data_IF_985877249421
#
_entry.id   IF_985877249421
#
_cell.length_a   1.000
_cell.length_b   1.000
_cell.length_c   1.000
_cell.angle_alpha   90.00
_cell.angle_beta   90.00
_cell.angle_gamma   90.00
#
_symmetry.space_group_name_H-M   'P 1'
#
loop_
_entity.id
_entity.type
_entity.pdbx_description
1 polymer ?
#
# COMPACT_ATOMS: atom_id res chain seq x y z
N UNK A 1 18.87 15.91 -9.86
CA UNK A 1 17.41 16.35 -11.13
C UNK A 1 17.51 18.16 -10.23
N UNK A 2 16.54 17.70 -9.36
CA UNK A 2 16.08 19.10 -9.02
C UNK A 2 16.74 20.18 -7.69
N UNK A 3 18.12 19.71 -7.66
CA UNK A 3 18.79 20.28 -6.40
C UNK A 3 19.35 21.77 -6.52
N UNK A 4 19.69 22.15 -7.42
CA UNK A 4 19.37 24.06 -8.16
C UNK A 4 18.66 24.51 -8.48
N UNK A 5 18.03 25.48 -8.46
CA UNK A 5 17.10 26.51 -8.78
C UNK A 5 16.72 26.33 -10.27
N UNK A 6 15.55 26.02 -10.14
CA UNK A 6 14.88 25.79 -12.06
C UNK A 6 13.94 27.27 -12.15
N UNK A 7 13.83 27.29 -13.86
CA UNK A 7 13.04 28.43 -14.24
C UNK A 7 11.55 28.16 -14.94
N UNK A 8 10.86 28.39 -13.72
CA UNK A 8 9.09 28.40 -14.01
C UNK A 8 8.99 29.14 -15.52
N UNK A 9 8.96 28.95 -16.43
CA UNK A 9 8.25 29.23 -17.87
C UNK A 9 7.49 29.59 -18.12
N UNK A 10 6.13 29.01 -17.95
CA UNK A 10 4.45 28.91 -17.75
C UNK A 10 4.22 28.45 -16.54
N UNK A 11 3.05 29.09 -16.05
CA UNK A 11 2.23 28.14 -15.11
C UNK A 11 0.43 28.18 -15.67
N UNK A 12 -0.12 26.80 -15.46
CA UNK A 12 -1.62 27.37 -15.76
C UNK A 12 -2.06 25.94 -15.39
N UNK A 13 -3.53 26.69 -15.08
CA UNK A 13 -4.48 25.55 -14.76
C UNK A 13 -4.79 24.67 -15.72
N UNK A 14 -5.14 23.59 -15.72
CA UNK A 14 -5.38 22.53 -16.28
C UNK A 14 -6.39 22.22 -17.08
N UNK A 15 -7.02 21.67 -17.47
CA UNK A 15 -8.75 21.56 -17.64
C UNK A 15 -9.36 20.17 -17.60
N UNK A 16 -9.92 20.30 -16.88
CA UNK A 16 -11.04 18.70 -16.75
C UNK A 16 -10.59 17.25 -17.69
N UNK A 17 -10.69 17.93 -18.71
CA UNK A 17 -9.84 16.62 -19.66
C UNK A 17 -8.17 16.18 -19.74
N UNK A 18 -8.26 17.18 -19.63
CA UNK A 18 -6.26 17.19 -19.75
C UNK A 18 -5.55 16.60 -18.55
N UNK A 19 -6.63 16.93 -17.42
CA UNK A 19 -6.60 16.53 -16.18
C UNK A 19 -6.79 14.90 -16.30
N UNK A 20 -7.99 14.57 -16.82
CA UNK A 20 -8.02 12.80 -17.30
C UNK A 20 -7.21 12.19 -17.92
N UNK A 21 -6.97 12.57 -18.95
CA UNK A 21 -5.88 12.49 -19.63
C UNK A 21 -4.71 11.74 -19.03
N UNK A 22 -4.11 12.73 -18.00
CA UNK A 22 -3.10 12.95 -17.13
C UNK A 22 -3.25 12.12 -16.00
N UNK A 23 -3.85 11.63 -15.70
CA UNK A 23 -4.07 10.50 -14.35
C UNK A 23 -4.57 8.83 -15.40
N UNK A 24 -5.86 9.05 -15.97
CA UNK A 24 -5.60 7.44 -16.87
C UNK A 24 -3.83 7.13 -17.54
N UNK A 25 -3.44 7.70 -18.29
CA UNK A 25 -1.96 7.52 -18.29
C UNK A 25 -0.96 7.42 -17.20
N UNK A 26 -1.06 7.78 -16.34
CA UNK A 26 -0.42 7.70 -14.63
C UNK A 26 -0.61 6.28 -14.50
N UNK A 27 -2.19 6.00 -14.57
CA UNK A 27 -2.58 4.55 -14.07
C UNK A 27 -2.54 3.21 -14.91
N UNK A 28 -2.43 3.38 -16.08
CA UNK A 28 -2.00 2.79 -17.28
C UNK A 28 -0.51 2.63 -17.10
N UNK A 29 0.36 3.31 -17.09
CA UNK A 29 1.53 3.14 -16.82
C UNK A 29 2.62 2.70 -15.49
N UNK A 30 1.59 2.59 -14.30
CA UNK A 30 1.56 2.06 -13.05
C UNK A 30 0.87 1.11 -12.64
N UNK A 31 -0.25 -0.03 -13.88
CA UNK A 31 -0.83 -0.97 -13.90
C UNK A 31 -1.78 -0.93 -12.48
N UNK A 32 -2.04 0.49 -11.84
CA UNK A 32 -2.85 0.69 -10.92
C UNK A 32 -5.00 1.06 -11.11
N UNK A 33 -5.41 0.45 -10.16
CA UNK A 33 -6.98 0.52 -10.28
C UNK A 33 -7.30 1.81 -10.70
N UNK A 34 -7.81 2.01 -11.76
CA UNK A 34 -8.59 3.50 -12.37
C UNK A 34 -9.98 3.59 -11.07
N UNK A 35 -10.81 2.58 -10.79
CA UNK A 35 -11.69 3.00 -9.61
C UNK A 35 -11.23 3.57 -8.40
N UNK A 36 -10.05 3.17 -7.98
CA UNK A 36 -9.47 3.86 -6.78
C UNK A 36 -8.84 4.90 -6.62
N UNK A 37 -9.29 6.15 -7.11
CA UNK A 37 -9.07 7.50 -6.98
C UNK A 37 -8.52 8.07 -6.05
N UNK A 38 -7.78 8.06 -5.89
CA UNK A 38 -7.21 8.94 -4.41
C UNK A 38 -7.61 10.23 -4.32
N UNK A 39 -8.52 10.84 -2.85
CA UNK A 39 -9.08 12.16 -2.55
C UNK A 39 -7.92 13.10 -2.84
N UNK A 40 -6.34 12.98 -2.99
CA UNK A 40 -5.44 13.86 -3.51
C UNK A 40 -5.62 14.49 -5.38
N UNK A 41 -6.37 13.23 -5.90
CA UNK A 41 -6.64 13.89 -7.49
C UNK A 41 -8.08 14.08 -7.55
N UNK A 42 -8.41 14.03 -6.74
CA UNK A 42 -9.99 14.77 -6.56
C UNK A 42 -10.38 16.28 -6.80
N UNK A 43 -9.65 16.84 -6.58
CA UNK A 43 -9.64 18.42 -6.83
C UNK A 43 -9.69 18.79 -7.85
N UNK A 44 -10.18 19.71 -8.01
CA UNK A 44 -10.76 20.32 -9.45
C UNK A 44 -9.47 21.60 -9.69
N UNK A 45 -8.83 22.10 -8.78
CA UNK A 45 -7.59 22.94 -8.98
C UNK A 45 -6.60 22.09 -9.23
N UNK A 46 -6.03 22.19 -10.37
CA UNK A 46 -4.66 21.35 -11.02
C UNK A 46 -4.02 22.38 -11.74
N UNK A 47 -2.70 22.48 -11.85
CA UNK A 47 -2.12 23.45 -12.49
C UNK A 47 -0.34 22.91 -13.10
N UNK A 48 -0.60 22.77 -14.12
CA UNK A 48 1.01 23.04 -14.88
C UNK A 48 1.81 23.52 -14.70
N UNK A 49 2.95 23.31 -14.18
CA UNK A 49 4.22 24.39 -14.47
C UNK A 49 4.75 23.85 -15.70
N UNK A 50 5.60 24.73 -16.54
CA UNK A 50 6.93 24.05 -17.25
C UNK A 50 8.22 24.56 -16.95
N UNK A 51 8.88 23.67 -16.68
CA UNK A 51 10.07 24.23 -16.04
C UNK A 51 11.35 23.62 -16.64
N UNK A 52 12.19 24.85 -16.52
CA UNK A 52 13.65 24.63 -16.87
C UNK A 52 14.56 24.57 -16.02
N UNK A 53 15.21 22.63 -15.89
CA UNK A 53 15.93 22.36 -14.75
C UNK A 53 17.40 23.71 -15.12
N UNK A 54 18.54 23.63 -14.27
CA UNK A 54 19.93 23.99 -14.34
C UNK A 54 20.70 23.11 -15.24
N UNK A 55 20.19 21.87 -15.65
CA UNK A 55 20.77 21.37 -16.88
C UNK A 55 20.23 21.46 -17.93
N UNK A 56 18.98 22.16 -18.28
CA UNK A 56 18.27 22.49 -19.47
C UNK A 56 17.09 21.97 -19.97
N UNK A 57 17.19 20.75 -19.06
CA UNK A 57 16.46 19.85 -19.26
C UNK A 57 14.78 20.34 -18.93
N UNK A 58 13.80 19.99 -20.00
CA UNK A 58 12.74 20.74 -19.59
C UNK A 58 11.58 20.11 -19.41
N UNK A 59 10.91 19.60 -18.29
CA UNK A 59 9.81 19.41 -17.49
C UNK A 59 8.55 20.02 -17.15
N UNK A 60 7.54 19.02 -17.51
CA UNK A 60 6.48 20.02 -17.06
C UNK A 60 6.48 19.30 -15.61
N UNK A 61 5.76 19.70 -14.22
CA UNK A 61 5.27 20.00 -13.18
C UNK A 61 3.63 19.69 -12.65
N UNK A 62 3.06 18.98 -12.61
CA UNK A 62 1.53 18.84 -12.40
C UNK A 62 1.13 18.95 -10.64
N UNK A 63 1.10 20.13 -10.31
CA UNK A 63 0.05 20.34 -9.05
C UNK A 63 -0.81 20.34 -8.50
N UNK A 64 -1.30 19.93 -7.67
CA UNK A 64 -3.15 19.22 -7.46
C UNK A 64 -3.51 20.03 -6.22
N UNK A 65 -3.89 21.30 -6.27
CA UNK A 65 -3.83 22.56 -5.32
C UNK A 65 -2.69 22.94 -5.62
N UNK A 66 -1.98 22.87 -4.22
CA UNK A 66 -0.34 23.52 -3.80
C UNK A 66 0.40 22.57 -4.05
N UNK A 67 0.22 21.19 -4.01
CA UNK A 67 1.00 20.29 -3.79
C UNK A 67 1.73 19.64 -5.18
N UNK A 68 2.60 19.71 -5.49
CA UNK A 68 3.57 18.49 -6.83
C UNK A 68 2.89 17.66 -6.56
N UNK A 69 2.71 16.61 -7.98
CA UNK A 69 2.47 15.28 -7.49
C UNK A 69 3.12 14.69 -8.23
N UNK A 70 2.81 14.88 -9.34
CA UNK A 70 3.31 13.94 -10.53
C UNK A 70 4.44 14.95 -11.84
N UNK A 71 5.53 14.65 -11.83
CA UNK A 71 6.57 15.52 -12.48
C UNK A 71 6.46 14.38 -14.16
N UNK A 72 6.34 15.10 -15.12
CA UNK A 72 6.10 14.59 -16.72
C UNK A 72 7.30 15.53 -17.53
N UNK A 73 8.73 14.16 -17.09
CA UNK A 73 9.74 14.29 -18.35
C UNK A 73 9.56 13.19 -19.53
N UNK A 74 9.82 14.21 -20.73
CA UNK A 74 9.04 13.82 -22.03
C UNK A 74 8.33 13.11 -22.16
N UNK A 75 7.98 11.71 -21.79
CA UNK A 75 6.87 11.22 -22.01
C UNK A 75 6.68 10.45 -20.56
N UNK A 76 7.65 9.72 -19.78
CA UNK A 76 7.28 9.04 -18.50
C UNK A 76 6.78 10.29 -17.55
N UNK A 77 6.04 9.69 -16.66
CA UNK A 77 5.65 10.33 -15.58
C UNK A 77 5.83 9.64 -14.12
N UNK A 78 6.87 10.27 -13.45
CA UNK A 78 7.38 10.35 -12.44
C UNK A 78 6.56 10.90 -11.33
N UNK A 79 5.97 9.79 -9.91
CA UNK A 79 5.49 10.47 -8.98
C UNK A 79 7.04 11.24 -7.89
N UNK A 80 6.17 12.15 -7.35
CA UNK A 80 6.64 12.56 -6.38
C UNK A 80 6.93 12.26 -4.89
N UNK A 81 7.87 12.27 -4.20
CA UNK A 81 8.04 11.94 -3.09
C UNK A 81 6.55 12.28 -2.30
N UNK A 82 5.69 13.49 -2.36
CA UNK A 82 4.89 13.35 -1.63
C UNK A 82 3.38 12.33 -1.93
N UNK A 83 3.39 12.08 -3.61
CA UNK A 83 2.72 11.10 -4.18
C UNK A 83 2.74 9.76 -3.40
N UNK A 84 4.35 9.79 -3.62
CA UNK A 84 4.72 8.00 -2.66
C UNK A 84 4.15 8.00 -1.02
N UNK A 85 4.01 9.24 -0.90
CA UNK A 85 3.28 9.00 0.67
C UNK A 85 1.96 8.45 0.60
N UNK A 86 1.49 8.97 -0.41
CA UNK A 86 -0.24 8.08 -0.34
C UNK A 86 -0.18 6.92 -0.68
N UNK A 87 0.78 6.70 -1.78
CA UNK A 87 1.35 5.46 -2.43
C UNK A 87 2.62 4.78 -2.37
N UNK A 88 2.86 4.16 -0.85
CA UNK A 88 3.90 3.82 -0.33
C UNK A 88 4.10 2.57 -1.75
N UNK A 89 3.15 1.13 -1.51
CA UNK A 89 3.55 0.24 -2.40
C UNK A 89 3.68 0.77 -3.99
N UNK A 90 3.68 1.88 -4.93
CA UNK A 90 3.80 2.23 -6.15
C UNK A 90 4.94 1.48 -6.78
N UNK A 91 6.11 1.76 -6.21
CA UNK A 91 7.83 1.55 -6.38
C UNK A 91 8.59 0.58 -5.54
N UNK A 92 9.59 -0.16 -5.95
CA UNK A 92 10.17 -0.82 -5.03
C UNK A 92 11.52 0.23 -4.46
N UNK A 93 11.43 -0.26 -2.85
CA UNK A 93 12.16 0.72 -1.92
C UNK A 93 13.36 -0.06 -1.89
N UNK A 94 14.25 1.14 -2.20
CA UNK A 94 15.63 1.01 -1.18
C UNK A 94 15.99 1.05 0.06
N UNK A 95 16.02 0.73 1.08
CA UNK A 95 16.34 1.06 2.93
C UNK A 95 17.29 1.66 3.17
N UNK A 96 17.74 2.66 3.45
CA UNK A 96 18.98 3.38 4.18
C UNK A 96 19.12 3.54 5.50
N UNK A 97 20.32 3.91 6.01
CA UNK A 97 20.28 4.47 7.36
C UNK A 97 20.25 5.69 7.33
N UNK A 98 19.57 6.09 8.57
CA UNK A 98 19.47 7.21 8.63
C UNK A 98 20.43 8.61 8.53
N UNK A 99 21.46 8.17 8.93
CA UNK A 99 22.87 8.99 8.87
C UNK A 99 22.84 9.85 7.20
N UNK A 100 22.57 8.87 5.85
CA UNK A 100 22.76 8.86 4.78
C UNK A 100 21.83 10.14 4.13
N UNK A 101 20.48 9.70 5.28
CA UNK A 101 19.59 10.86 4.56
C UNK A 101 20.27 12.48 4.48
N UNK A 102 21.09 13.10 5.26
CA UNK A 102 21.72 14.26 4.88
C UNK A 102 22.66 14.45 3.50
N UNK A 103 23.04 13.16 2.99
CA UNK A 103 23.89 13.08 1.92
C UNK A 103 22.87 12.69 0.44
N UNK A 104 22.02 11.96 1.14
CA UNK A 104 20.81 11.99 0.07
C UNK A 104 20.64 13.32 -0.24
N UNK A 105 19.86 14.13 0.71
CA UNK A 105 19.44 15.66 0.37
C UNK A 105 20.19 16.23 -0.54
N UNK A 106 21.36 16.16 -0.37
CA UNK A 106 22.38 17.14 -1.17
C UNK A 106 22.62 16.60 -2.68
N UNK A 107 21.52 16.33 -3.33
CA UNK A 107 21.53 14.94 -4.57
C UNK A 107 22.50 14.66 -5.04
N UNK A 108 23.35 14.19 -4.01
CA UNK A 108 24.21 12.64 -4.24
C UNK A 108 23.27 10.93 -4.61
N UNK A 109 23.83 10.64 -5.47
CA UNK A 109 23.21 8.98 -5.64
C UNK A 109 23.25 7.96 -4.36
N UNK A 110 22.70 7.32 -4.54
CA UNK A 110 23.01 5.97 -3.94
C UNK A 110 23.84 5.03 -4.00
N UNK A 111 24.89 5.12 -3.42
CA UNK A 111 26.09 4.15 -3.43
C UNK A 111 25.69 2.40 -2.70
N UNK A 112 25.86 1.38 -3.15
CA UNK A 112 25.69 0.15 -2.63
C UNK A 112 26.04 -0.29 -1.49
N UNK A 113 27.56 0.20 -0.81
CA UNK A 113 27.70 0.34 0.50
C UNK A 113 26.42 1.01 1.74
N UNK A 114 25.99 1.87 0.96
CA UNK A 114 24.53 2.66 1.58
C UNK A 114 23.20 2.02 1.98
N UNK A 115 22.98 0.75 0.96
CA UNK A 115 21.69 0.19 1.10
C UNK A 115 22.31 -0.50 2.53
N UNK A 116 20.91 -0.85 3.00
CA UNK A 116 20.55 -1.89 3.99
C UNK A 116 19.56 -3.00 3.44
N UNK A 117 20.30 -3.86 3.44
CA UNK A 117 19.28 -5.64 3.79
C UNK A 117 19.24 -5.97 4.40
N UNK A 118 18.42 -7.01 4.75
CA UNK A 118 18.15 -7.70 6.12
C UNK A 118 18.70 -9.29 6.10
N UNK A 119 20.13 -9.12 5.20
CA UNK A 119 21.15 -10.59 5.25
C UNK A 119 21.91 -9.57 4.52
N UNK A 120 22.78 -10.59 3.59
CA UNK A 120 24.12 -10.35 2.92
C UNK A 120 23.29 -10.22 1.23
N UNK A 121 23.82 -9.62 0.90
CA UNK A 121 23.51 -9.49 -0.85
C UNK A 121 23.83 -10.95 -1.17
N UNK A 122 22.62 -11.82 -2.20
CA UNK A 122 22.42 -12.56 -2.94
C UNK A 122 21.62 -12.70 -3.65
N UNK A 123 21.73 -13.40 -4.76
CA UNK A 123 20.71 -13.55 -6.62
C UNK A 123 19.77 -13.05 -6.15
N UNK A 124 18.79 -13.05 -4.83
CA UNK A 124 17.06 -12.46 -5.17
C UNK A 124 17.09 -11.48 -3.83
N UNK A 125 18.08 -10.92 -3.44
CA UNK A 125 17.47 -9.45 -2.11
C UNK A 125 16.57 -8.30 -2.69
N UNK A 126 16.94 -8.50 -4.30
CA UNK A 126 16.66 -6.97 -4.59
C UNK A 126 15.60 -7.51 -5.73
N UNK A 127 14.51 -8.87 -5.53
CA UNK A 127 13.51 -9.46 -6.07
C UNK A 127 13.65 -9.18 -7.61
N UNK A 128 14.71 -9.65 -8.38
CA UNK A 128 15.23 -9.40 -9.66
C UNK A 128 15.13 -7.64 -10.19
N UNK A 129 15.30 -7.07 -9.39
CA UNK A 129 15.10 -5.77 -10.28
C UNK A 129 16.04 -5.55 -11.29
N UNK A 130 15.30 -4.77 -12.40
CA UNK A 130 16.54 -4.23 -13.55
C UNK A 130 17.09 -3.43 -13.46
N UNK A 131 18.11 -2.82 -14.86
CA UNK A 131 18.76 -1.77 -14.56
C UNK A 131 17.87 -0.64 -15.36
N UNK A 132 18.15 0.41 -14.81
CA UNK A 132 16.74 1.56 -15.43
C UNK A 132 15.12 1.12 -14.90
N UNK A 133 14.98 0.93 -13.68
CA UNK A 133 14.02 0.62 -12.96
C UNK A 133 13.73 1.65 -12.34
N UNK A 134 12.34 2.46 -12.05
CA UNK A 134 12.52 3.41 -10.97
C UNK A 134 12.11 2.71 -9.99
N UNK A 135 12.45 3.28 -8.62
CA UNK A 135 12.40 2.89 -7.35
C UNK A 135 12.81 4.24 -6.50
N UNK A 136 12.36 3.98 -5.12
CA UNK A 136 12.50 5.02 -4.06
C UNK A 136 13.34 4.65 -2.93
N UNK A 137 13.99 5.40 -2.38
CA UNK A 137 14.65 5.38 -1.30
C UNK A 137 13.97 5.89 0.15
N UNK A 138 13.96 4.91 1.08
CA UNK A 138 13.54 4.94 2.70
C UNK A 138 14.08 4.45 3.59
N UNK A 139 13.99 4.99 4.69
CA UNK A 139 14.56 4.75 6.22
C UNK A 139 14.45 3.39 6.41
N UNK A 140 15.37 3.30 7.46
CA UNK A 140 15.03 1.37 8.02
C UNK A 140 13.65 1.56 9.54
N UNK A 141 14.25 3.03 9.80
CA UNK A 141 12.78 3.86 10.50
C UNK A 141 11.60 4.33 10.38
N UNK A 142 11.64 4.75 8.31
CA UNK A 142 10.20 5.37 8.22
C UNK A 142 10.19 4.48 6.65
N UNK A 143 9.49 4.23 6.47
CA UNK A 143 8.93 4.01 4.72
C UNK A 143 8.59 4.93 3.99
N UNK A 144 7.97 5.99 4.99
CA UNK A 144 7.56 7.12 3.79
C UNK A 144 9.24 7.67 3.07
N UNK A 145 9.20 7.79 1.87
CA UNK A 145 10.19 7.76 1.00
C UNK A 145 10.82 9.24 0.92
N UNK A 146 12.34 9.17 1.14
CA UNK A 146 13.17 10.18 1.00
C UNK A 146 13.31 10.85 -0.62
N UNK A 147 13.72 10.32 -1.09
CA UNK A 147 14.02 10.20 -2.64
C UNK A 147 13.53 9.13 -3.71
N UNK A 148 13.79 9.46 -5.15
CA UNK A 148 13.49 8.95 -6.05
C UNK A 148 14.12 8.63 -7.26
N UNK A 149 15.09 7.43 -8.01
CA UNK A 149 15.83 7.29 -8.78
C UNK A 149 15.22 6.15 -9.54
N UNK A 150 16.27 5.92 -10.48
CA UNK A 150 16.14 4.78 -11.43
C UNK A 150 17.55 3.64 -10.90
N UNK A 151 17.27 2.49 -11.10
CA UNK A 151 18.60 1.33 -10.96
C UNK A 151 19.60 1.61 -11.70
N UNK A 152 20.40 1.39 -11.52
CA UNK A 152 21.33 2.02 -12.03
C UNK A 152 22.80 0.63 -12.52
N UNK A 153 22.47 -0.01 -12.18
CA UNK A 153 22.97 -1.83 -11.74
C UNK A 153 21.60 -2.87 -11.88
N UNK A 154 21.76 -3.81 -12.23
CA UNK A 154 20.73 -4.93 -12.00
C UNK A 154 20.97 -5.81 -11.17
N UNK A 155 19.70 -6.36 -10.21
CA UNK A 155 19.68 -7.28 -9.19
C UNK A 155 21.49 -8.04 -9.40
N UNK A 156 21.42 -8.64 -10.47
CA UNK A 156 22.51 -9.33 -10.92
C UNK A 156 24.19 -8.92 -10.65
N UNK A 157 23.86 -7.62 -11.33
CA UNK A 157 24.97 -7.03 -11.45
C UNK A 157 25.40 -6.24 -10.01
N UNK A 158 24.41 -5.98 -9.01
CA UNK A 158 24.79 -5.68 -8.05
C UNK A 158 25.13 -6.49 -6.75
N UNK A 159 24.82 -7.93 -7.11
CA UNK A 159 25.39 -9.38 -6.30
C UNK A 159 26.98 -9.21 -6.54
N UNK A 160 27.08 -9.41 -8.16
CA UNK A 160 28.40 -9.68 -8.91
C UNK A 160 29.25 -8.21 -8.19
N UNK A 161 28.80 -7.17 -7.69
CA UNK A 161 29.65 -5.72 -7.67
C UNK A 161 30.73 -6.08 -6.33
N UNK A 162 30.09 -7.01 -5.33
CA UNK A 162 30.58 -7.15 -3.97
C UNK A 162 30.79 -6.09 -3.43
N UNK A 163 29.12 -5.39 -3.35
CA UNK A 163 28.47 -4.20 -2.66
C UNK A 163 29.21 -2.91 -2.84
N UNK A 164 30.06 -2.76 -4.02
CA UNK A 164 30.63 -1.95 -4.35
C UNK A 164 29.77 -1.31 -5.97
N UNK A 165 29.94 0.24 -5.99
CA UNK A 165 28.81 0.69 -7.29
C UNK A 165 28.38 1.31 -6.93
N UNK A 166 27.22 2.14 -7.78
CA UNK A 166 25.80 3.10 -7.82
C UNK A 166 24.29 2.19 -7.68
N UNK A 167 24.30 2.00 -7.12
CA UNK A 167 22.28 1.58 -7.21
C UNK A 167 21.54 2.04 -7.36
N UNK A 168 21.34 3.13 -7.23
CA UNK A 168 20.02 4.26 -7.60
C UNK A 168 21.04 5.57 -7.75
N UNK A 169 20.18 6.07 -9.51
CA UNK A 169 20.67 7.48 -9.61
C UNK A 169 19.93 8.25 -9.41
N UNK A 170 19.66 8.95 -8.37
CA UNK A 170 18.69 9.69 -7.73
C UNK A 170 18.33 11.58 -8.72
N UNK A 171 16.88 11.50 -9.40
CA UNK A 171 16.74 13.10 -9.36
C UNK A 171 16.22 13.38 -8.56
N UNK A 172 15.10 12.84 -8.11
CA UNK A 172 13.99 13.74 -6.87
C UNK A 172 14.48 13.73 -5.33
N UNK A 173 14.64 14.62 -4.56
CA UNK A 173 14.90 14.47 -3.24
C UNK A 173 13.59 15.58 -2.33
N UNK A 174 13.33 15.27 -1.31
CA UNK A 174 12.97 15.88 0.12
C UNK A 174 14.00 16.74 0.09
N UNK A 175 13.13 17.97 -0.41
CA UNK A 175 14.21 19.03 1.09
C UNK A 175 14.52 20.33 -1.12
N UNK A 176 14.22 19.26 -1.96
CA UNK A 176 14.79 20.36 -3.05
C UNK A 176 13.88 21.06 -3.97
N UNK A 177 14.35 21.75 -4.93
CA UNK A 177 13.39 22.59 -5.30
C UNK A 177 12.17 22.81 -5.66
N UNK A 178 11.53 21.10 -5.97
CA UNK A 178 9.85 20.71 -6.13
C UNK A 178 9.07 20.93 -4.93
N UNK A 179 10.64 20.72 -3.80
CA UNK A 179 9.74 20.47 -2.42
C UNK A 179 9.78 22.32 -2.06
N UNK A 180 10.47 22.29 -2.48
CA UNK A 180 10.33 24.19 -2.12
C UNK A 180 9.10 25.11 -2.72
N UNK A 181 8.28 24.10 -3.70
CA UNK A 181 6.63 24.82 -4.05
C UNK A 181 5.99 24.62 -3.31
N UNK A 182 5.96 23.95 -1.88
CA UNK A 182 5.31 23.49 -0.99
C UNK A 182 5.89 24.12 0.28
N UNK A 183 4.46 25.48 1.01
CA UNK A 183 4.85 26.16 2.10
C UNK A 183 4.70 25.34 3.48
N UNK A 184 4.98 24.08 3.81
CA UNK A 184 5.33 23.77 4.59
C UNK A 184 4.49 22.01 4.58
N UNK A 185 5.30 20.84 4.13
CA UNK A 185 4.94 19.54 4.53
C UNK A 185 6.26 18.78 5.16
N UNK A 186 5.72 17.95 6.07
CA UNK A 186 6.53 17.16 7.18
C UNK A 186 6.55 15.99 6.50
N UNK A 187 7.13 15.39 6.63
CA UNK A 187 7.72 13.31 6.47
C UNK A 187 6.39 12.54 6.91
N UNK A 188 5.62 12.33 6.86
CA UNK A 188 4.76 11.21 7.88
C UNK A 188 5.65 10.02 7.76
N UNK A 189 5.19 9.61 8.90
CA UNK A 189 5.79 8.24 9.78
C UNK A 189 4.94 7.17 9.12
N UNK A 190 6.06 5.98 8.09
CA UNK A 190 4.99 5.32 7.59
C UNK A 190 5.81 4.04 7.99
N UNK A 191 5.10 2.71 9.02
CA UNK A 191 6.01 1.69 9.46
C UNK A 191 6.30 0.69 8.09
N UNK A 192 7.42 0.22 8.53
CA UNK A 192 7.55 -1.26 7.56
C UNK A 192 6.42 -2.36 7.68
N UNK A 193 5.83 -3.17 6.51
CA UNK A 193 5.52 -4.10 6.86
C UNK A 193 6.12 -5.48 7.85
N UNK A 194 5.80 -5.80 8.91
CA UNK A 194 6.20 -7.14 9.59
C UNK A 194 6.09 -7.96 8.42
N UNK A 195 7.41 -8.66 8.61
CA UNK A 195 7.83 -9.75 7.84
C UNK A 195 7.95 -10.83 8.64
N UNK A 196 6.00 -11.50 9.94
CA UNK A 196 6.64 -12.59 10.36
C UNK A 196 8.04 -13.81 9.96
N UNK A 197 8.82 -13.79 10.10
CA UNK A 197 9.94 -15.29 9.84
C UNK A 197 9.16 -15.94 10.89
N UNK A 198 8.11 -16.51 11.46
CA UNK A 198 7.82 -17.84 11.86
C UNK A 198 7.31 -19.05 10.77
N UNK A 199 8.37 -19.42 10.26
CA UNK A 199 8.25 -21.15 9.83
C UNK A 199 8.96 -21.97 11.13
N UNK A 200 8.46 -22.97 11.27
CA UNK A 200 9.10 -23.54 12.45
C UNK A 200 10.32 -23.91 12.29
N UNK A 201 11.21 -23.57 13.35
CA UNK A 201 13.01 -24.23 13.37
C UNK A 201 12.33 -25.34 14.65
N UNK A 202 12.40 -26.69 14.16
CA UNK A 202 12.09 -27.76 14.80
C UNK A 202 13.43 -27.47 15.84
N UNK A 203 12.85 -27.35 17.13
CA UNK A 203 13.95 -28.01 18.73
C UNK A 203 12.93 -28.53 19.75
N UNK A 204 13.78 -29.51 20.50
CA UNK A 204 12.81 -30.57 21.31
C UNK A 204 12.47 -29.85 22.80
N UNK A 205 11.59 -30.43 23.64
CA UNK A 205 11.20 -29.77 25.02
C UNK A 205 11.81 -29.08 26.01
N UNK A 206 11.76 -28.20 26.79
CA UNK A 206 11.47 -28.78 28.15
C UNK A 206 10.90 -27.63 28.93
N UNK A 207 10.21 -27.81 29.75
CA UNK A 207 9.10 -26.84 30.83
C UNK A 207 10.00 -26.44 32.06
N UNK A 208 9.56 -25.33 32.23
CA UNK A 208 9.30 -25.12 33.63
C UNK A 208 8.79 -23.46 33.83
N UNK A 209 7.96 -22.96 34.88
CA UNK A 209 6.85 -23.68 35.56
C UNK A 209 6.27 -21.99 36.21
N UNK A 210 5.40 -21.09 36.33
CA UNK A 210 4.35 -20.80 37.35
C UNK A 210 4.82 -19.34 37.71
N UNK A 211 3.29 -19.01 38.15
CA UNK A 211 3.13 -17.55 39.17
C UNK A 211 3.39 -16.26 38.56
N UNK A 212 2.75 -15.06 39.28
CA UNK A 212 3.36 -13.50 39.49
C UNK A 212 2.18 -12.88 39.36
N UNK A 213 1.00 -13.25 39.41
CA UNK A 213 -0.19 -12.02 39.88
C UNK A 213 -0.57 -10.61 38.99
N UNK A 214 -1.70 -10.36 38.99
CA UNK A 214 -2.59 -9.04 39.21
C UNK A 214 -2.12 -7.56 38.04
N UNK A 215 -3.51 -7.23 36.92
CA UNK A 215 -3.52 -5.81 37.14
C UNK A 215 -4.15 -5.24 38.14
N UNK A 216 -5.61 -4.32 38.38
CA UNK A 216 -5.63 -3.52 37.27
C UNK A 216 -4.95 -2.09 37.34
N UNK A 217 -5.86 -0.88 36.85
CA UNK A 217 -7.02 -0.09 36.74
C UNK A 217 -6.64 1.35 35.69
N UNK A 218 -7.55 2.02 35.11
CA UNK A 218 -8.70 1.78 35.27
C UNK A 218 -9.54 3.23 33.73
N UNK A 219 -10.31 3.23 33.67
CA UNK A 219 -11.54 4.62 32.79
C UNK A 219 -11.23 5.42 31.10
N UNK A 220 -12.05 5.69 30.86
CA UNK A 220 -13.19 5.30 30.67
C UNK A 220 -13.64 6.39 29.50
N UNK A 221 -14.91 5.82 28.53
CA UNK A 221 -15.57 5.89 27.29
C UNK A 221 -16.42 7.83 27.09
N UNK A 222 -17.15 7.78 26.46
CA UNK A 222 -18.10 8.67 25.93
C UNK A 222 -17.95 9.74 25.87
N UNK A 223 -18.78 10.70 24.94
CA UNK A 223 -20.18 10.68 24.49
C UNK A 223 -19.60 11.28 22.80
N UNK A 224 -20.85 10.55 21.41
CA UNK A 224 -21.83 10.57 21.06
C UNK A 224 -22.82 11.88 21.02
N UNK A 225 -23.34 12.83 19.45
CA UNK A 225 -24.27 12.96 19.18
C UNK A 225 -24.12 13.39 17.60
N UNK A 226 -24.96 12.56 16.57
CA UNK A 226 -26.57 12.23 16.29
C UNK A 226 -26.77 13.93 15.49
N UNK A 227 -26.52 13.93 13.92
CA UNK A 227 -27.92 13.86 13.60
C UNK A 227 -28.01 13.46 11.90
N UNK A 228 -28.94 13.51 10.94
CA UNK A 228 -29.07 13.11 9.63
C UNK A 228 -29.72 13.38 8.75
N UNK A 229 -29.47 12.36 7.65
CA UNK A 229 -30.24 12.53 6.11
C UNK A 229 -29.57 13.69 5.25
N UNK A 230 -28.76 12.44 3.90
CA UNK A 230 -29.34 12.67 2.61
C UNK A 230 -29.09 11.78 1.84
N UNK A 231 -29.68 10.84 1.41
CA UNK A 231 -28.90 9.74 1.09
C UNK A 231 -30.26 8.84 -0.16
N UNK A 232 -30.26 9.55 -1.26
CA UNK A 232 -32.02 9.28 -2.04
C UNK A 232 -31.74 10.30 -3.66
N UNK A 233 -31.05 10.30 -4.27
CA UNK A 233 -30.76 10.72 -5.29
C UNK A 233 -29.60 10.74 -6.58
N UNK A 234 -28.70 9.29 -6.19
CA UNK A 234 -27.41 8.44 -7.31
C UNK A 234 -27.46 7.32 -7.11
N UNK A 235 -28.65 6.66 -7.54
CA UNK A 235 -29.09 5.43 -7.74
C UNK A 235 -29.35 4.95 -9.13
N UNK A 236 -29.56 5.99 -9.89
CA UNK A 236 -30.09 5.62 -11.56
C UNK A 236 -28.93 6.16 -12.64
N UNK A 237 -27.95 5.28 -12.65
CA UNK A 237 -27.39 4.60 -14.09
C UNK A 237 -26.70 3.60 -13.98
N UNK A 238 -26.67 2.65 -15.14
CA UNK A 238 -25.37 1.10 -15.32
C UNK A 238 -25.77 0.19 -14.42
N UNK A 239 -27.43 -0.48 -15.20
CA UNK A 239 -27.70 -1.71 -15.32
C UNK A 239 -28.28 -1.98 -16.55
N UNK A 240 -26.81 -2.41 -16.98
CA UNK A 240 -26.96 -3.63 -18.34
C UNK A 240 -25.32 -3.28 -19.07
N UNK A 241 -24.75 -4.48 -19.29
CA UNK A 241 -25.15 -6.14 -19.57
C UNK A 241 -24.15 -6.63 -19.34
N UNK A 242 -24.20 -8.04 -19.49
CA UNK A 242 -24.14 -9.30 -19.42
C UNK A 242 -23.25 -10.23 -20.64
N UNK A 243 -22.15 -10.44 -19.92
CA UNK A 243 -21.19 -11.28 -20.93
C UNK A 243 -20.20 -11.77 -20.13
N UNK A 244 -20.64 -13.28 -20.14
CA UNK A 244 -19.64 -15.21 -20.06
C UNK A 244 -19.23 -14.85 -21.28
N UNK A 245 -17.97 -15.33 -21.51
CA UNK A 245 -17.47 -16.54 -20.39
C UNK A 245 -16.04 -17.13 -20.87
N UNK A 246 -14.94 -17.03 -19.59
CA UNK A 246 -13.74 -17.71 -20.13
C UNK A 246 -13.36 -18.05 -18.32
N UNK A 247 -12.58 -18.87 -18.65
CA UNK A 247 -12.61 -19.56 -17.15
C UNK A 247 -12.41 -19.48 -15.45
N UNK A 248 -13.60 -19.30 -15.30
CA UNK A 248 -13.74 -18.91 -13.72
C UNK A 248 -12.65 -19.48 -12.56
N UNK A 249 -11.66 -18.99 -12.31
CA UNK A 249 -11.09 -19.42 -10.74
C UNK A 249 -12.45 -19.50 -10.06
N UNK A 250 -12.47 -20.28 -9.21
CA UNK A 250 -13.65 -20.36 -8.73
C UNK A 250 -13.72 -19.64 -6.97
N UNK A 251 -13.64 -18.19 -7.13
CA UNK A 251 -14.18 -17.21 -5.95
C UNK A 251 -14.59 -17.67 -4.79
N UNK A 252 -15.30 -18.81 -5.35
CA UNK A 252 -16.34 -19.45 -3.82
C UNK A 252 -15.44 -20.85 -2.77
N UNK A 253 -14.62 -21.23 -3.77
CA UNK A 253 -13.82 -22.24 -3.35
C UNK A 253 -12.55 -21.48 -2.88
N UNK A 254 -11.83 -20.34 -3.11
CA UNK A 254 -10.58 -19.90 -2.51
C UNK A 254 -11.49 -18.84 -1.02
N UNK A 255 -12.87 -18.61 -1.08
CA UNK A 255 -13.26 -18.28 -0.19
C UNK A 255 -13.29 -19.26 1.08
N UNK A 256 -13.84 -20.38 0.88
CA UNK A 256 -13.97 -21.35 1.53
C UNK A 256 -12.85 -21.76 2.10
N UNK A 257 -11.44 -22.05 1.66
CA UNK A 257 -10.05 -22.06 1.58
C UNK A 257 -9.62 -21.28 2.70
N UNK A 258 -9.82 -19.87 1.96
CA UNK A 258 -9.39 -19.01 3.13
C UNK A 258 -10.27 -18.87 4.69
N UNK A 259 -11.31 -18.98 4.62
CA UNK A 259 -11.49 -18.89 5.29
C UNK A 259 -11.69 -20.24 6.64
N UNK A 260 -11.48 -21.67 5.76
CA UNK A 260 -11.11 -22.62 6.95
C UNK A 260 -9.65 -22.67 7.61
N UNK A 261 -8.65 -21.98 6.87
CA UNK A 261 -7.61 -21.18 7.60
C UNK A 261 -7.58 -20.12 7.80
N UNK A 262 -8.81 -19.71 8.29
CA UNK A 262 -8.32 -18.64 9.23
C UNK A 262 -9.16 -18.69 10.46
N UNK A 263 -10.36 -19.91 10.61
CA UNK A 263 -10.87 -20.38 11.68
C UNK A 263 -9.82 -21.42 12.62
N UNK A 264 -8.50 -21.57 11.72
CA UNK A 264 -7.95 -22.67 12.43
C UNK A 264 -6.82 -21.46 13.72
N UNK A 265 -6.65 -20.40 12.94
CA UNK A 265 -6.19 -19.77 14.04
C UNK A 265 -6.57 -19.05 15.09
N UNK A 266 -7.70 -19.00 14.96
CA UNK A 266 -8.70 -18.58 16.28
C UNK A 266 -9.02 -19.03 17.65
N UNK A 267 -8.15 -18.82 18.85
CA UNK A 267 -8.26 -19.06 20.27
C UNK A 267 -9.63 -18.91 20.61
N UNK A 268 -10.52 -20.02 21.23
CA UNK A 268 -11.59 -20.02 21.88
C UNK A 268 -12.16 -18.95 22.86
N UNK A 269 -10.69 -18.20 23.35
CA UNK A 269 -10.78 -17.16 24.32
C UNK A 269 -11.03 -16.04 23.89
N UNK A 270 -10.81 -15.81 22.24
CA UNK A 270 -10.93 -14.45 21.37
C UNK A 270 -12.24 -14.63 20.91
N UNK A 271 -13.40 -15.50 21.15
CA UNK A 271 -14.82 -15.15 21.13
C UNK A 271 -15.67 -14.37 21.96
N UNK A 272 -16.69 -13.81 21.66
CA UNK A 272 -16.69 -13.23 20.26
C UNK A 272 -16.67 -12.51 19.22
N UNK A 273 -16.02 -12.38 18.18
CA UNK A 273 -15.46 -11.54 17.36
C UNK A 273 -16.92 -10.84 16.60
N UNK A 274 -16.70 -9.87 15.87
CA UNK A 274 -17.43 -9.41 15.17
C UNK A 274 -17.08 -9.61 13.80
N UNK A 275 -18.04 -9.73 12.81
CA UNK A 275 -17.76 -10.82 11.50
C UNK A 275 -17.07 -9.72 10.61
N UNK A 276 -17.03 -8.51 10.70
CA UNK A 276 -15.71 -7.47 9.68
C UNK A 276 -14.99 -7.55 10.05
N UNK A 277 -14.23 -7.78 11.47
CA UNK A 277 -12.88 -8.39 12.04
C UNK A 277 -12.61 -9.48 11.70
N UNK A 278 -13.12 -10.85 11.80
CA UNK A 278 -13.25 -11.77 11.78
C UNK A 278 -12.57 -11.77 10.04
N UNK A 279 -13.53 -11.27 9.43
CA UNK A 279 -13.08 -11.23 7.78
C UNK A 279 -12.01 -10.94 7.22
N UNK A 280 -11.91 -9.49 7.98
CA UNK A 280 -10.77 -8.79 7.92
C UNK A 280 -9.45 -9.53 8.17
N UNK A 281 -9.13 -9.29 8.91
CA UNK A 281 -8.03 -9.99 9.92
C UNK A 281 -7.64 -11.27 10.08
N UNK A 282 -8.43 -12.95 9.26
CA UNK A 282 -8.32 -14.10 9.24
C UNK A 282 -8.56 -14.86 8.31
N UNK A 283 -9.70 -13.99 7.62
CA UNK A 283 -9.95 -14.59 6.18
C UNK A 283 -9.16 -14.25 4.63
N UNK A 284 -9.38 -12.68 5.05
CA UNK A 284 -8.91 -12.26 3.66
C UNK A 284 -7.02 -12.08 4.30
N UNK A 285 -6.62 -12.29 5.24
CA UNK A 285 -5.27 -12.55 4.92
C UNK A 285 -4.38 -13.88 4.61
N UNK A 286 -5.33 -15.06 4.08
CA UNK A 286 -4.94 -15.99 3.77
C UNK A 286 -5.31 -16.04 2.25
N UNK A 287 -5.54 -15.26 1.55
CA UNK A 287 -6.18 -14.97 0.22
C UNK A 287 -4.34 -15.12 -0.36
N UNK A 288 -4.51 -15.56 -1.71
CA UNK A 288 -3.07 -15.46 -2.76
C UNK A 288 -2.93 -14.12 -3.31
N UNK A 289 -1.35 -13.34 -3.02
CA UNK A 289 -1.19 -12.35 -3.65
C UNK A 289 -1.28 -12.18 -4.97
N UNK A 290 -2.07 -13.17 -5.88
CA UNK A 290 -2.23 -13.15 -7.30
C UNK A 290 -3.69 -13.39 -7.54
N UNK A 291 -4.36 -12.95 -6.34
CA UNK A 291 -5.88 -13.70 -6.28
C UNK A 291 -6.48 -12.12 -5.53
N UNK A 292 -7.32 -11.42 -6.19
CA UNK A 292 -8.41 -10.07 -5.41
C UNK A 292 -9.47 -11.03 -5.22
N UNK A 293 -9.61 -11.77 -4.03
CA UNK A 293 -10.79 -12.08 -3.50
C UNK A 293 -11.91 -11.19 -3.10
N UNK A 294 -12.84 -10.81 -3.69
CA UNK A 294 -13.94 -9.80 -3.34
C UNK A 294 -15.34 -10.56 -3.33
N UNK A 295 -15.87 -10.52 -1.92
CA UNK A 295 -16.88 -11.21 -1.45
C UNK A 295 -18.40 -10.76 -2.56
N UNK A 296 -18.04 -9.64 -3.38
CA UNK A 296 -19.39 -9.44 -4.15
C UNK A 296 -19.17 -10.34 -5.41
N UNK A 297 -18.63 -10.78 -5.96
CA UNK A 297 -17.93 -11.34 -6.84
C UNK A 297 -18.00 -13.08 -6.59
N UNK A 298 -18.63 -13.34 -5.68
CA UNK A 298 -19.11 -14.92 -4.86
C UNK A 298 -20.73 -14.94 -5.06
N UNK A 299 -21.11 -16.17 -4.87
CA UNK A 299 -22.55 -16.41 -5.09
C UNK A 299 -23.34 -15.87 -3.49
N UNK A 300 -22.28 -15.45 -2.71
CA UNK A 300 -23.05 -15.09 -1.27
C UNK A 300 -23.22 -13.75 -1.21
N UNK A 301 -21.83 -12.68 -2.17
CA UNK A 301 -22.26 -11.27 -2.34
C UNK A 301 -22.15 -10.61 -1.49
N UNK A 302 -22.20 -11.34 0.26
CA UNK A 302 -22.12 -10.22 1.54
C UNK A 302 -21.25 -11.77 2.27
N UNK A 303 -20.26 -10.69 3.46
CA UNK A 303 -19.82 -11.80 4.36
C UNK A 303 -20.60 -12.34 4.94
N UNK A 304 -22.05 -11.59 5.62
CA UNK A 304 -22.91 -11.99 6.59
C UNK A 304 -23.73 -13.06 5.93
N UNK A 305 -23.76 -12.97 4.89
CA UNK A 305 -24.56 -14.39 3.85
C UNK A 305 -24.06 -15.36 4.07
N UNK A 306 -22.48 -15.19 3.95
CA UNK A 306 -21.16 -16.69 3.39
C UNK A 306 -21.56 -17.25 4.53
N UNK A 307 -21.02 -16.20 6.21
CA UNK A 307 -21.22 -16.91 7.51
C UNK A 307 -22.50 -17.46 7.98
N UNK A 308 -23.29 -16.99 7.26
CA UNK A 308 -24.98 -18.15 7.77
C UNK A 308 -24.69 -19.09 6.98
N UNK A 309 -23.97 -19.22 5.30
CA UNK A 309 -24.37 -20.82 5.34
C UNK A 309 -23.01 -21.24 5.54
N UNK A 310 -22.07 -20.69 5.81
CA UNK A 310 -21.25 -21.86 7.23
C UNK A 310 -21.87 -21.71 8.38
N UNK A 311 -23.10 -21.92 8.62
CA UNK A 311 -23.50 -22.14 10.09
C UNK A 311 -24.20 -23.29 9.69
N UNK A 312 -24.96 -22.87 8.92
CA UNK A 312 -25.80 -23.91 8.33
C UNK A 312 -24.94 -25.39 7.95
N UNK A 313 -23.71 -25.18 7.00
CA UNK A 313 -22.63 -26.44 7.01
C UNK A 313 -22.49 -26.89 8.32
N UNK A 314 -22.58 -26.26 9.82
CA UNK A 314 -22.01 -26.31 10.92
C UNK A 314 -20.45 -25.93 11.35
N UNK A 315 -19.73 -25.36 10.56
CA UNK A 315 -18.37 -24.45 11.23
C UNK A 315 -18.35 -23.66 12.28
N UNK A 316 -19.62 -22.78 12.14
CA UNK A 316 -19.39 -21.87 12.87
C UNK A 316 -20.72 -21.42 13.35
N UNK A 317 -20.99 -20.22 14.61
CA UNK A 317 -22.19 -19.83 15.04
C UNK A 317 -22.03 -18.36 14.80
N UNK A 318 -23.20 -17.84 14.59
CA UNK A 318 -23.16 -16.52 14.07
C UNK A 318 -24.16 -15.84 15.03
N UNK A 319 -24.41 -14.62 15.51
CA UNK A 319 -25.84 -14.06 16.13
C UNK A 319 -25.52 -12.54 15.59
N UNK A 320 -26.89 -11.99 15.88
CA UNK A 320 -26.81 -10.37 15.51
C UNK A 320 -27.36 -9.86 16.64
N UNK A 321 -26.98 -9.42 17.68
CA UNK A 321 -27.25 -8.85 19.22
C UNK A 321 -27.90 -7.50 18.68
N UNK A 322 -27.46 -7.09 17.75
CA UNK A 322 -28.09 -5.75 17.08
C UNK A 322 -28.40 -6.01 15.17
N UNK A 323 -29.53 -5.45 15.08
CA UNK A 323 -29.68 -5.24 13.85
C UNK A 323 -28.40 -4.54 13.18
N UNK A 324 -27.72 -4.88 12.05
CA UNK A 324 -27.07 -4.80 11.17
C UNK A 324 -25.09 -5.43 11.93
N UNK A 325 -25.31 -5.71 13.12
CA UNK A 325 -23.65 -6.11 13.72
C UNK A 325 -24.32 -7.73 14.14
N UNK A 326 -23.57 -8.48 13.02
CA UNK A 326 -23.03 -9.77 13.12
C UNK A 326 -21.82 -9.73 14.04
N UNK A 327 -22.14 -11.15 15.00
CA UNK A 327 -20.69 -11.05 16.16
C UNK A 327 -20.53 -13.14 15.58
N UNK A 328 -19.56 -13.46 15.22
CA UNK A 328 -19.32 -14.73 15.64
C UNK A 328 -19.18 -15.27 16.75
N UNK A 329 -19.71 -15.96 17.15
CA UNK A 329 -19.77 -16.77 18.78
C UNK A 329 -18.86 -17.62 19.07
N UNK A 330 -18.92 -18.69 18.18
CA UNK A 330 -18.53 -20.18 17.71
C UNK A 330 -17.88 -20.57 17.21
N UNK A 331 -17.18 -21.62 16.83
CA UNK A 331 -16.39 -22.09 15.86
C UNK A 331 -16.43 -23.75 16.26
N UNK A 332 -16.91 -24.77 15.21
CA UNK A 332 -16.60 -25.79 15.62
C UNK A 332 -15.30 -26.26 15.18
N UNK A 333 -14.81 -27.11 15.98
CA UNK A 333 -13.47 -27.68 15.51
C UNK A 333 -12.96 -28.80 15.44
N UNK A 334 -14.25 -29.60 15.24
CA UNK A 334 -14.45 -31.28 15.04
C UNK A 334 -14.96 -31.66 14.17
N UNK A 335 -15.02 -30.54 13.16
CA UNK A 335 -15.45 -30.83 11.95
C UNK A 335 -14.42 -31.11 10.66
N UNK A 336 -14.98 -32.02 9.85
CA UNK A 336 -14.31 -33.22 9.05
C UNK A 336 -13.12 -32.30 7.79
N UNK A 337 -13.06 -31.21 7.85
CA UNK A 337 -12.55 -30.25 6.87
C UNK A 337 -11.75 -29.50 7.58
#
# INVERSE_FOLDING_TARGET
MFLKPFAVRFNSQIKSCEKKQLLNSFYDQYELDPTNILEIFKTKDVHRLKVITSSEIKVNIYKFGNIPLIIENEKERLPTVYLLWHLPNLLPHFKVHENLVSVLMKGADLMLPGVVTDGPILPYTFNKIEKGVLCCISTTSNRAPIAIGHTAMSNYDMYMSAGKGKAVSVFHVMGDHVCSLVSSFNRPILPWPIIDESSPKTNEEIDNVDDGSKSPVNILSQQISDDKNISEELNDLYLKEAVELQPSLDLDKILRECFLKGLKLIKTNQLPIQVNIFYSQYVLVHKSPSVDLDIRKTKFKKVGLFLKAMQDEGFVEVTEPKSGVLMLNHINKDHIE
#
